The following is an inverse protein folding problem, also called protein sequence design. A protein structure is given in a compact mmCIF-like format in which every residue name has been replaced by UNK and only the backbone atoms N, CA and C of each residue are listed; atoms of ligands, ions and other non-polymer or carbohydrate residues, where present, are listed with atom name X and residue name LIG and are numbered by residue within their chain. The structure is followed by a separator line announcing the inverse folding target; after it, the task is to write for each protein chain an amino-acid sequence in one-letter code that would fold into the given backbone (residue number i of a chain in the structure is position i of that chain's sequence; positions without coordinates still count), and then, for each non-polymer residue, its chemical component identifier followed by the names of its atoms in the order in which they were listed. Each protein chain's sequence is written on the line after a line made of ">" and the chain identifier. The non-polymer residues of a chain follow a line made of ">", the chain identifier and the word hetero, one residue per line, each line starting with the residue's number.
data_IF_482755250010
#
_entry.id   IF_482755250010
#
_cell.length_a   1.000
_cell.length_b   1.000
_cell.length_c   1.000
_cell.angle_alpha   90.00
_cell.angle_beta   90.00
_cell.angle_gamma   90.00
#
_symmetry.space_group_name_H-M   'P 1'
#
loop_
_entity.id
_entity.type
_entity.pdbx_description
1 polymer ?
#
# COMPACT_ATOMS: atom_id res chain seq x y z
N UNK A 1 -7.70 5.47 27.26
CA UNK A 1 -7.21 6.46 27.38
C UNK A 1 -6.63 6.69 25.72
N UNK A 2 -6.85 7.26 24.57
CA UNK A 2 -6.06 6.94 23.42
C UNK A 2 -5.47 8.17 23.33
N UNK A 3 -3.84 8.52 23.40
CA UNK A 3 -3.19 9.64 22.92
C UNK A 3 -2.98 9.87 21.26
N UNK A 4 -3.57 9.64 20.47
CA UNK A 4 -3.49 10.81 18.96
C UNK A 4 -1.99 11.13 19.40
N UNK A 5 -1.02 10.78 18.75
CA UNK A 5 0.26 11.32 18.65
C UNK A 5 0.10 12.30 17.16
N UNK A 6 0.02 13.37 17.29
CA UNK A 6 0.07 14.44 16.50
C UNK A 6 1.71 14.95 15.93
N UNK A 7 1.60 14.50 15.05
CA UNK A 7 3.06 14.02 14.16
C UNK A 7 3.40 15.11 12.81
N UNK A 8 3.54 16.30 12.92
CA UNK A 8 3.61 17.25 12.08
C UNK A 8 4.49 17.17 10.70
N UNK A 9 3.78 17.00 10.04
CA UNK A 9 5.12 16.68 8.51
C UNK A 9 6.10 17.97 8.36
N UNK A 10 7.33 17.09 7.91
CA UNK A 10 8.07 18.53 7.66
C UNK A 10 7.83 18.81 5.87
N UNK A 11 8.08 20.52 6.15
CA UNK A 11 8.06 21.44 4.88
C UNK A 11 8.14 20.72 3.87
N UNK A 12 7.13 19.92 2.94
CA UNK A 12 7.28 20.36 1.60
C UNK A 12 7.13 17.89 1.39
N UNK A 13 7.27 17.58 1.97
CA UNK A 13 6.60 16.15 1.90
C UNK A 13 5.12 16.30 2.34
N UNK A 14 4.46 15.17 1.13
CA UNK A 14 2.85 15.10 1.54
C UNK A 14 3.31 13.83 2.68
N UNK A 15 2.62 14.14 3.34
CA UNK A 15 2.48 13.64 4.63
C UNK A 15 2.52 12.07 4.16
N UNK A 16 2.69 10.73 4.39
CA UNK A 16 2.47 9.51 4.13
C UNK A 16 0.82 9.64 4.86
N UNK A 17 0.48 8.90 3.96
CA UNK A 17 -1.19 8.58 3.96
C UNK A 17 -1.19 6.85 4.62
N UNK A 18 -1.28 6.99 6.01
CA UNK A 18 -1.52 5.52 6.46
C UNK A 18 -2.55 4.63 6.00
N UNK A 19 -2.53 3.96 5.19
CA UNK A 19 -3.81 2.82 4.36
C UNK A 19 -3.64 1.87 5.66
N UNK A 20 -4.61 1.17 5.78
CA UNK A 20 -5.14 -0.03 5.98
C UNK A 20 -5.34 -0.88 5.23
N UNK A 21 -4.46 -2.05 4.77
CA UNK A 21 -4.84 -3.03 3.87
C UNK A 21 -5.04 -4.90 4.50
N UNK A 22 -5.69 -5.33 4.44
CA UNK A 22 -5.81 -6.56 4.44
C UNK A 22 -5.26 -7.51 3.29
N UNK A 23 -4.10 -7.94 3.62
CA UNK A 23 -3.66 -8.50 2.15
C UNK A 23 -3.07 -10.47 2.48
N UNK A 24 -3.24 -10.95 1.82
CA UNK A 24 -2.43 -12.72 1.54
C UNK A 24 -1.15 -12.48 2.15
N UNK A 25 -1.27 -13.23 3.16
CA UNK A 25 0.45 -13.89 3.16
C UNK A 25 1.61 -13.89 2.18
N UNK A 26 3.11 -14.01 3.16
CA UNK A 26 4.33 -14.68 2.38
C UNK A 26 3.81 -15.66 1.15
N UNK A 27 3.45 -16.34 1.27
CA UNK A 27 3.06 -17.88 0.39
C UNK A 27 2.02 -17.89 -0.48
N UNK A 28 1.39 -16.39 -0.87
CA UNK A 28 0.02 -16.58 -1.71
C UNK A 28 -0.71 -17.55 -1.18
N UNK A 29 -1.07 -18.10 0.35
CA UNK A 29 -1.79 -18.51 0.99
C UNK A 29 -3.24 -17.56 1.19
N UNK A 30 -3.92 -18.16 0.45
CA UNK A 30 -5.65 -17.05 0.83
C UNK A 30 -6.03 -17.34 1.97
N UNK A 31 -5.62 -18.29 2.47
CA UNK A 31 -6.34 -18.43 4.59
C UNK A 31 -6.10 -17.34 5.27
N UNK A 32 -4.73 -17.16 5.10
CA UNK A 32 -4.09 -16.16 5.80
C UNK A 32 -3.73 -14.88 5.32
N UNK A 33 -4.62 -13.81 6.43
CA UNK A 33 -4.57 -12.61 6.27
C UNK A 33 -4.43 -11.83 7.28
N UNK A 34 -3.38 -10.91 6.74
CA UNK A 34 -2.69 -9.84 7.45
C UNK A 34 -2.69 -8.68 7.50
N UNK A 35 -3.31 -7.87 8.60
CA UNK A 35 -3.45 -6.50 8.65
C UNK A 35 -2.35 -5.62 8.22
N UNK A 36 -2.19 -5.03 6.94
CA UNK A 36 -0.69 -4.11 7.27
C UNK A 36 -1.24 -2.55 6.78
N UNK A 37 -0.20 -2.18 7.36
CA UNK A 37 -0.46 -0.49 7.61
C UNK A 37 1.15 0.50 6.24
N UNK A 38 0.03 0.43 5.47
CA UNK A 38 0.53 1.34 4.18
C UNK A 38 1.10 2.38 4.82
N UNK A 39 2.22 2.98 4.45
CA UNK A 39 3.04 4.78 4.18
C UNK A 39 3.11 4.73 3.10
N UNK A 40 2.42 5.48 2.58
CA UNK A 40 2.80 5.63 0.47
C UNK A 40 3.18 7.34 0.36
N UNK A 41 4.67 7.08 0.02
CA UNK A 41 4.92 8.37 -0.94
C UNK A 41 4.71 8.49 -2.02
N UNK A 42 4.19 9.59 -2.78
CA UNK A 42 3.89 9.51 -4.17
C UNK A 42 5.35 10.19 -4.67
N UNK A 43 6.10 9.73 -5.48
CA UNK A 43 7.26 10.43 -5.69
C UNK A 43 7.15 11.26 -7.01
N UNK A 44 6.10 10.94 -8.39
CA UNK A 44 5.96 11.46 -9.37
C UNK A 44 4.36 11.04 -9.57
N UNK A 45 3.36 11.26 -10.24
CA UNK A 45 2.23 11.18 -11.07
C UNK A 45 2.26 9.61 -11.08
N UNK A 46 3.16 8.94 -11.91
CA UNK A 46 3.26 7.37 -12.67
C UNK A 46 3.59 6.45 -11.00
N UNK A 47 4.29 7.41 -10.38
CA UNK A 47 4.97 6.31 -9.32
C UNK A 47 4.74 6.68 -7.63
N UNK A 48 4.64 5.40 -6.83
CA UNK A 48 4.41 5.61 -5.60
C UNK A 48 5.37 4.62 -5.00
N UNK A 49 5.62 4.84 -3.55
CA UNK A 49 6.88 3.94 -3.21
C UNK A 49 5.92 3.87 -1.85
N UNK A 50 5.90 2.52 -1.21
CA UNK A 50 5.25 2.50 0.25
C UNK A 50 6.06 1.61 1.46
N UNK A 51 6.10 2.29 1.73
CA UNK A 51 6.77 0.93 3.16
C UNK A 51 5.42 0.74 4.36
N UNK A 52 5.36 -0.66 4.08
CA UNK A 52 4.36 -1.38 4.67
C UNK A 52 4.78 -2.10 6.24
N UNK A 53 4.02 -2.01 7.15
CA UNK A 53 4.00 -2.51 8.63
C UNK A 53 3.27 -3.27 9.04
N UNK A 54 3.35 -4.12 10.09
CA UNK A 54 2.44 -5.37 10.76
C UNK A 54 1.77 -4.32 11.26
N UNK A 55 1.83 -3.09 12.03
CA UNK A 55 1.11 -2.31 12.55
C UNK A 55 1.74 -0.98 12.79
N UNK A 56 0.61 -0.03 13.52
CA UNK A 56 0.89 1.57 13.93
C UNK A 56 1.69 1.64 14.99
N UNK A 57 2.17 0.96 15.68
CA UNK A 57 2.89 0.98 16.67
C UNK A 57 4.26 1.15 17.18
N UNK A 58 5.27 2.04 17.74
CA UNK A 58 6.39 2.54 17.86
C UNK A 58 7.43 1.16 17.53
N UNK A 59 6.79 0.14 17.91
CA UNK A 59 7.93 -1.36 17.96
C UNK A 59 7.21 -1.75 16.07
N UNK A 60 6.57 -1.20 15.29
CA UNK A 60 6.33 -2.06 13.67
C UNK A 60 7.38 -2.81 13.16
N UNK A 61 7.15 -3.60 12.93
CA UNK A 61 8.11 -3.94 11.85
C UNK A 61 8.03 -4.16 10.45
N UNK A 62 8.72 -3.53 10.08
CA UNK A 62 9.01 -3.47 8.31
C UNK A 62 8.26 -4.64 7.96
N UNK A 63 7.56 -5.12 7.21
CA UNK A 63 7.28 -6.57 6.64
C UNK A 63 7.18 -6.39 4.80
N UNK A 64 7.38 -5.44 4.53
CA UNK A 64 7.27 -5.32 2.83
C UNK A 64 7.56 -3.88 2.22
N UNK A 65 8.10 -3.63 1.26
CA UNK A 65 8.20 -2.69 0.51
C UNK A 65 7.51 -2.83 -0.66
N UNK A 66 6.64 -1.90 -1.01
CA UNK A 66 6.22 -1.73 -2.62
C UNK A 66 6.18 -0.91 -3.30
N UNK A 67 6.51 -0.96 -4.58
CA UNK A 67 6.27 0.11 -5.76
C UNK A 67 5.03 -0.02 -6.52
N UNK A 68 4.53 1.04 -6.73
CA UNK A 68 3.13 1.22 -7.58
C UNK A 68 3.54 1.98 -8.77
N UNK A 69 3.06 1.68 -9.81
CA UNK A 69 3.19 2.30 -11.15
C UNK A 69 1.66 1.90 -11.72
N UNK A 70 1.75 3.29 -12.80
CA UNK A 70 0.35 3.44 -13.36
C UNK A 70 0.47 2.28 -14.36
N UNK A 71 -0.43 2.33 -15.34
CA UNK A 71 -0.81 1.28 -16.13
C UNK A 71 0.32 1.54 -17.70
N UNK A 72 0.38 2.55 -17.91
CA UNK A 72 1.72 3.23 -18.93
C UNK A 72 2.85 2.79 -18.30
N UNK A 73 3.47 2.66 -17.47
CA UNK A 73 4.90 2.23 -16.84
C UNK A 73 4.53 1.00 -16.75
N UNK A 74 3.73 -0.18 -16.50
CA UNK A 74 3.32 -1.65 -16.43
C UNK A 74 3.77 -1.68 -17.75
N UNK A 75 2.83 -1.01 -18.80
CA UNK A 75 2.53 -1.53 -20.33
C UNK A 75 4.14 -1.36 -20.96
N UNK A 76 5.05 -0.46 -20.27
CA UNK A 76 6.27 -0.38 -20.78
C UNK A 76 7.44 -1.11 -20.73
N UNK A 77 7.13 -2.17 -19.16
CA UNK A 77 7.80 -3.49 -18.86
C UNK A 77 8.33 -4.43 -20.14
N UNK A 78 8.87 -5.29 -19.92
CA UNK A 78 9.04 -6.52 -19.93
C UNK A 78 8.68 -7.31 -20.04
N UNK A 79 7.85 -8.34 -20.72
CA UNK A 79 7.02 -9.35 -20.57
C UNK A 79 7.23 -10.61 -19.27
N UNK A 80 8.87 -10.46 -18.71
CA UNK A 80 8.88 -10.98 -17.60
C UNK A 80 9.14 -10.14 -16.33
N UNK A 81 9.12 -8.99 -16.50
CA UNK A 81 9.08 -8.15 -15.49
C UNK A 81 7.70 -8.15 -15.16
N UNK A 82 6.81 -7.67 -16.08
CA UNK A 82 5.26 -7.70 -15.86
C UNK A 82 4.57 -8.83 -14.69
N UNK A 83 5.40 -10.24 -15.30
CA UNK A 83 4.92 -11.39 -14.09
C UNK A 83 4.80 -11.48 -12.75
N UNK A 84 5.65 -10.21 -12.34
CA UNK A 84 6.33 -9.58 -11.19
C UNK A 84 5.62 -8.87 -10.77
N UNK A 85 4.59 -8.43 -11.11
CA UNK A 85 3.51 -7.20 -10.50
C UNK A 85 2.32 -7.86 -10.06
N UNK A 86 1.04 -7.24 -9.70
CA UNK A 86 -0.28 -7.32 -9.31
C UNK A 86 -1.29 -6.17 -9.57
N UNK A 87 -1.97 -6.36 -10.50
CA UNK A 87 -3.14 -5.40 -10.33
C UNK A 87 -3.72 -5.20 -8.76
N UNK A 88 -3.69 -3.70 -8.58
CA UNK A 88 -4.50 -3.01 -7.53
C UNK A 88 -6.05 -3.77 -7.40
N UNK A 89 -6.36 -3.51 -8.84
CA UNK A 89 -8.21 -3.32 -9.22
C UNK A 89 -8.68 -4.39 -8.56
N UNK A 90 -7.95 -5.53 -8.15
CA UNK A 90 -9.07 -6.34 -7.25
C UNK A 90 -9.12 -6.15 -6.08
N UNK A 91 -7.74 -5.80 -5.46
CA UNK A 91 -7.81 -5.70 -3.78
C UNK A 91 -8.48 -4.55 -3.15
N UNK A 92 -8.91 -3.16 -4.34
CA UNK A 92 -9.80 -2.21 -4.08
C UNK A 92 -11.17 -2.91 -4.53
N UNK A 93 -11.54 -3.29 -5.61
CA UNK A 93 -13.14 -3.93 -5.69
C UNK A 93 -13.18 -5.15 -4.68
N UNK A 94 -12.15 -5.41 -3.68
CA UNK A 94 -12.71 -6.42 -2.49
C UNK A 94 -12.96 -5.74 -1.43
N UNK A 95 -12.71 -4.62 -1.40
CA UNK A 95 -12.74 -3.61 -0.31
C UNK A 95 -11.69 -3.77 0.94
N UNK A 96 -10.63 -4.58 0.75
CA UNK A 96 -8.97 -4.44 1.15
C UNK A 96 -8.89 -3.44 1.38
N UNK A 97 -8.81 -2.61 0.97
CA UNK A 97 -8.44 -0.67 1.39
C UNK A 97 -8.73 0.16 1.80
N UNK A 98 -8.59 0.72 3.29
CA UNK A 98 -9.20 2.18 3.59
C UNK A 98 -7.96 3.18 3.92
N UNK A 99 -8.58 3.81 3.93
CA UNK A 99 -7.71 5.32 4.21
C UNK A 99 -8.34 5.91 5.61
N UNK A 100 -7.93 6.01 6.72
CA UNK A 100 -8.54 5.70 7.98
C UNK A 100 -8.35 7.47 7.55
N UNK A 101 -9.44 8.04 8.33
CA UNK A 101 -9.70 9.53 8.04
C UNK A 101 -9.53 10.52 7.24
N UNK A 102 -9.72 10.28 6.01
CA UNK A 102 -10.09 10.79 4.92
C UNK A 102 -11.95 10.66 4.62
N UNK A 103 -12.39 11.36 4.05
CA UNK A 103 -13.63 11.91 4.12
C UNK A 103 -14.15 10.73 2.64
N UNK A 104 -14.95 9.83 2.80
CA UNK A 104 -15.90 8.82 1.74
C UNK A 104 -15.36 9.31 0.14
N UNK A 105 -15.94 10.67 -0.31
CA UNK A 105 -15.93 10.81 -1.19
C UNK A 105 -14.34 11.22 -1.63
N UNK A 106 -13.28 11.69 -0.64
CA UNK A 106 -11.77 11.52 -1.85
C UNK A 106 -11.52 10.40 -1.50
N UNK A 107 -11.49 9.73 -0.91
CA UNK A 107 -11.20 8.16 -0.67
C UNK A 107 -11.41 7.52 -2.15
N UNK A 108 -12.96 7.70 -2.57
CA UNK A 108 -13.51 7.21 -3.96
C UNK A 108 -12.86 7.32 -4.95
N UNK A 109 -12.51 9.02 -4.93
CA UNK A 109 -11.71 9.55 -6.05
C UNK A 109 -10.40 8.35 -6.13
N UNK A 110 -9.62 8.28 -4.95
CA UNK A 110 -8.19 7.99 -4.90
C UNK A 110 -7.95 7.24 -5.37
N UNK A 111 -8.73 5.93 -4.60
CA UNK A 111 -9.16 4.34 -4.97
C UNK A 111 -9.27 4.18 -6.80
N UNK A 112 -10.38 4.96 -7.34
CA UNK A 112 -10.63 4.91 -8.56
C UNK A 112 -8.87 5.10 -9.38
N UNK A 113 -8.42 6.08 -8.93
CA UNK A 113 -7.26 6.44 -9.73
C UNK A 113 -6.18 5.13 -9.53
N UNK A 114 -6.31 4.56 -8.23
CA UNK A 114 -5.12 3.30 -7.94
C UNK A 114 -5.69 2.29 -8.65
N UNK A 115 -6.56 1.66 -9.18
CA UNK A 115 -7.70 1.07 -9.56
C UNK A 115 -6.72 0.47 -11.51
N UNK A 116 -5.92 1.41 -11.79
CA UNK A 116 -5.47 1.56 -12.77
C UNK A 116 -4.19 1.37 -12.45
N UNK A 117 -3.57 1.20 -11.29
CA UNK A 117 -1.98 0.55 -11.00
C UNK A 117 -2.02 -0.46 -10.79
N UNK A 118 -0.58 -0.97 -10.84
CA UNK A 118 0.25 -2.03 -10.66
C UNK A 118 1.00 -1.82 -9.46
N UNK A 119 1.00 -3.16 -8.54
CA UNK A 119 2.51 -2.94 -7.35
C UNK A 119 3.50 -4.76 -7.62
N UNK A 120 4.33 -4.09 -7.11
CA UNK A 120 5.42 -5.64 -6.85
C UNK A 120 5.87 -5.25 -5.64
N UNK A 121 5.98 -6.20 -4.77
CA UNK A 121 6.68 -5.98 -3.86
C UNK A 121 7.71 -6.85 -3.57
N UNK A 122 8.25 -6.63 -2.25
CA UNK A 122 9.71 -7.18 -1.46
C UNK A 122 9.18 -7.65 0.05
N UNK A 123 9.42 -8.71 0.39
CA UNK A 123 8.77 -8.84 1.76
C UNK A 123 10.29 -9.07 2.69
N UNK A 124 9.78 -8.07 3.56
CA UNK A 124 11.39 -8.38 4.80
C UNK A 124 11.44 -8.85 5.53
N UNK A 125 10.04 -9.14 6.16
CA UNK A 125 9.68 -9.96 7.46
C UNK A 125 8.80 -11.12 7.50
N UNK A 126 8.63 -11.94 8.10
CA UNK A 126 7.51 -12.87 8.09
C UNK A 126 6.63 -12.42 9.53
N UNK A 127 5.60 -12.50 9.67
CA UNK A 127 4.90 -11.94 10.99
C UNK A 127 4.08 -12.64 11.17
N UNK A 128 3.42 -14.23 10.60
CA UNK A 128 2.78 -15.17 10.42
C UNK A 128 2.94 -16.46 10.54
N UNK A 129 4.29 -16.47 12.00
CA UNK A 129 4.72 -17.74 12.35
C UNK A 129 4.19 -18.24 13.91
#
# INVERSE_FOLDING_TARGET
>A
MMASSDKRPAPGGVAPTSEQTTRPGHDHDMSRQIETHNYVTRINQDFLQCAVYDSDGPNAHLIRVEYIVSDRIFEDLPVEEQKLWHSHAYEIKAGLWVNPGVPEMVQKTELNNLTRTYGKFWCTWQTDR
#
